data_IF_272839715822
#
_entry.id   IF_272839715822
#
_cell.length_a   1.000
_cell.length_b   1.000
_cell.length_c   1.000
_cell.angle_alpha   90.00
_cell.angle_beta   90.00
_cell.angle_gamma   90.00
#
_symmetry.space_group_name_H-M   'P 1'
#
loop_
_entity.id
_entity.type
_entity.pdbx_description
1 polymer ?
#
# COMPACT_ATOMS: atom_id res chain seq x y z
N UNK A 1 9.71 -0.22 24.75
CA UNK A 1 8.67 -0.47 24.64
C UNK A 1 8.08 0.56 23.93
N UNK A 2 7.53 0.58 22.47
CA UNK A 2 7.17 1.74 21.59
C UNK A 2 5.26 1.33 21.46
N UNK A 3 4.71 2.14 22.19
CA UNK A 3 3.08 2.26 22.37
C UNK A 3 2.66 2.23 20.73
N UNK A 4 2.03 1.47 20.07
CA UNK A 4 1.41 1.62 18.87
C UNK A 4 0.08 2.66 19.35
N UNK A 5 -0.36 3.56 19.29
CA UNK A 5 -1.32 4.54 19.43
C UNK A 5 -2.69 4.18 18.65
N UNK A 6 -3.34 3.81 19.07
CA UNK A 6 -4.78 3.08 18.60
C UNK A 6 -5.54 4.03 18.28
N UNK A 7 -6.11 4.73 17.08
CA UNK A 7 -7.31 5.41 16.85
C UNK A 7 -8.21 4.56 15.51
N UNK A 8 -9.52 4.59 16.90
CA UNK A 8 -10.47 3.53 16.38
C UNK A 8 -11.61 4.33 15.73
N UNK A 9 -11.66 4.07 14.66
CA UNK A 9 -12.93 4.22 14.36
C UNK A 9 -13.72 3.30 12.96
N UNK A 10 -15.22 2.06 13.50
CA UNK A 10 -15.26 1.27 13.04
C UNK A 10 -14.70 0.40 12.50
N UNK A 11 -14.13 -1.20 12.66
CA UNK A 11 -13.57 -2.14 12.18
C UNK A 11 -12.58 -2.17 10.85
N UNK A 12 -11.58 -1.30 11.03
CA UNK A 12 -10.51 -1.64 10.20
C UNK A 12 -9.38 -1.00 11.67
N UNK A 13 -8.75 -1.87 12.17
CA UNK A 13 -7.58 -1.90 13.26
C UNK A 13 -6.51 -0.91 12.44
N UNK A 14 -6.32 0.53 12.27
CA UNK A 14 -5.36 0.74 11.46
C UNK A 14 -3.96 0.92 12.53
N UNK A 15 -2.99 0.16 12.37
CA UNK A 15 -1.69 0.74 12.86
C UNK A 15 -1.01 1.54 11.81
N UNK A 16 -0.88 3.20 12.03
CA UNK A 16 -0.13 3.18 11.25
C UNK A 16 1.57 3.51 11.60
N UNK A 17 2.53 3.16 10.91
CA UNK A 17 3.57 2.71 10.68
C UNK A 17 4.61 3.98 10.14
N UNK A 18 5.31 4.13 11.26
CA UNK A 18 6.29 5.08 10.47
C UNK A 18 7.48 4.60 9.85
N UNK A 19 7.83 5.72 8.49
CA UNK A 19 8.47 5.13 7.40
C UNK A 19 10.05 4.78 7.81
N UNK A 20 10.17 5.28 8.68
CA UNK A 20 11.80 5.32 9.54
C UNK A 20 12.11 3.65 9.62
N UNK A 21 10.65 2.98 10.51
CA UNK A 21 10.81 1.60 10.53
C UNK A 21 10.74 0.58 10.12
N UNK A 22 10.17 1.16 8.65
CA UNK A 22 9.90 0.21 7.57
C UNK A 22 10.92 -0.66 6.80
N UNK A 23 11.13 -1.94 6.59
CA UNK A 23 11.70 -2.85 5.84
C UNK A 23 12.75 -1.79 4.65
N UNK A 24 13.57 -1.93 4.30
CA UNK A 24 14.14 -1.78 3.43
C UNK A 24 13.94 -1.65 2.03
N UNK A 25 13.04 -2.72 1.44
CA UNK A 25 13.02 -3.18 0.11
C UNK A 25 11.25 -2.23 0.21
N UNK A 26 10.58 -1.91 1.44
CA UNK A 26 9.06 -1.42 1.66
C UNK A 26 9.52 0.19 1.35
N UNK A 27 10.55 0.46 1.79
CA UNK A 27 11.19 2.12 1.39
C UNK A 27 11.45 2.69 0.21
N UNK A 28 12.09 1.49 -0.67
CA UNK A 28 12.77 1.27 -2.29
C UNK A 28 11.24 1.37 -3.10
N UNK A 29 10.32 0.38 -3.09
CA UNK A 29 9.15 0.73 -3.44
C UNK A 29 8.61 1.63 -3.12
N UNK A 30 8.48 2.46 -1.76
CA UNK A 30 7.81 3.86 -2.15
C UNK A 30 8.17 5.09 -2.96
N UNK A 31 9.59 4.78 -2.84
CA UNK A 31 10.50 5.86 -3.88
C UNK A 31 10.23 5.49 -5.22
N UNK A 32 10.48 4.46 -5.82
CA UNK A 32 10.25 4.20 -7.19
C UNK A 32 8.47 4.13 -7.70
N UNK A 33 7.54 3.46 -6.38
CA UNK A 33 5.90 4.05 -6.78
C UNK A 33 5.99 5.74 -7.52
N UNK A 34 6.35 6.72 -6.30
CA UNK A 34 6.43 7.91 -6.71
C UNK A 34 7.56 8.60 -7.62
N UNK A 35 8.24 8.02 -8.03
CA UNK A 35 8.67 8.30 -9.59
C UNK A 35 8.22 7.76 -10.48
N UNK A 36 7.28 6.51 -10.45
CA UNK A 36 6.30 6.07 -11.61
C UNK A 36 5.41 7.08 -11.34
N UNK A 37 4.81 7.63 -10.75
CA UNK A 37 3.71 8.65 -10.71
C UNK A 37 3.89 10.10 -10.76
N UNK A 38 5.10 10.65 -10.71
CA UNK A 38 5.95 11.61 -11.17
C UNK A 38 6.07 11.62 -12.55
N UNK A 39 6.55 10.37 -12.82
CA UNK A 39 6.64 10.32 -14.17
C UNK A 39 5.79 9.84 -15.40
N UNK A 40 4.50 9.97 -14.97
CA UNK A 40 3.38 9.41 -15.57
C UNK A 40 2.96 8.40 -16.38
N UNK A 41 4.24 7.13 -15.51
CA UNK A 41 4.15 5.77 -16.15
C UNK A 41 2.73 4.90 -15.77
N UNK A 42 2.49 3.95 -16.17
CA UNK A 42 1.14 3.19 -16.18
C UNK A 42 1.49 2.68 -15.13
N UNK A 43 1.05 3.18 -13.67
CA UNK A 43 0.65 2.42 -12.58
C UNK A 43 -0.84 1.31 -12.93
N UNK A 44 -0.30 0.35 -12.09
CA UNK A 44 -1.79 -0.48 -11.80
C UNK A 44 -3.00 0.07 -11.20
N UNK A 45 -4.34 0.08 -11.66
CA UNK A 45 -4.92 0.62 -10.76
C UNK A 45 -5.56 -0.76 -10.03
N UNK A 46 -5.99 -0.36 -8.85
CA UNK A 46 -6.09 -1.36 -7.56
C UNK A 46 -7.40 -1.20 -7.08
N UNK A 47 -8.56 -1.76 -7.34
CA UNK A 47 -10.08 -1.91 -8.02
C UNK A 47 -10.86 -1.40 -6.26
N UNK A 48 -10.19 -1.89 -5.17
CA UNK A 48 -10.95 -2.45 -3.47
C UNK A 48 -11.99 -2.43 -3.59
N UNK A 49 -12.06 -3.97 -4.73
CA UNK A 49 -13.27 -4.62 -4.91
C UNK A 49 -14.32 -4.94 -3.96
N UNK A 50 -13.23 -5.45 -2.18
CA UNK A 50 -13.43 -6.15 -1.28
C UNK A 50 -13.84 -5.06 0.02
N UNK A 51 -13.57 -3.76 -0.56
CA UNK A 51 -14.02 -2.44 0.36
C UNK A 51 -12.94 -2.72 2.00
N UNK A 52 -11.71 -3.62 1.59
CA UNK A 52 -10.50 -3.07 2.30
C UNK A 52 -9.41 -2.17 2.77
N UNK A 53 -9.85 -1.04 2.12
CA UNK A 53 -9.50 0.11 2.19
C UNK A 53 -10.56 0.92 2.35
N UNK A 54 -10.66 2.15 2.51
CA UNK A 54 -11.41 3.26 2.78
C UNK A 54 -12.36 3.64 1.02
N UNK A 55 -13.51 3.57 1.24
CA UNK A 55 -13.89 4.47 -0.03
C UNK A 55 -12.98 5.67 -1.01
N UNK A 56 -12.86 5.84 -2.21
CA UNK A 56 -12.73 6.86 -2.85
C UNK A 56 -13.55 7.71 -2.75
N UNK A 57 -12.75 9.65 -3.08
CA UNK A 57 -13.76 10.09 -3.13
C UNK A 57 -13.77 10.40 -4.93
N UNK A 58 -14.63 11.56 -5.14
CA UNK A 58 -14.66 11.69 -6.57
C UNK A 58 -12.91 12.54 -7.24
N UNK A 59 -13.07 11.74 -8.25
CA UNK A 59 -11.37 12.13 -8.67
C UNK A 59 -10.14 11.43 -8.29
N UNK A 60 -10.30 10.26 -7.05
CA UNK A 60 -9.05 9.96 -6.29
C UNK A 60 -9.19 8.34 -6.80
N UNK A 61 -8.06 7.60 -7.03
CA UNK A 61 -7.77 6.22 -7.73
C UNK A 61 -6.80 5.80 -6.60
N UNK A 62 -7.11 4.62 -6.40
CA UNK A 62 -6.11 3.44 -5.67
C UNK A 62 -5.08 2.96 -6.93
N UNK A 63 -3.84 3.54 -6.86
CA UNK A 63 -2.43 2.33 -7.81
C UNK A 63 -1.83 0.96 -7.01
N UNK A 64 -1.64 0.27 -7.00
CA UNK A 64 -1.03 -0.51 -6.18
C UNK A 64 0.41 -0.55 -6.78
N UNK A 65 1.35 -1.06 -6.55
CA UNK A 65 3.05 -1.35 -6.68
C UNK A 65 3.55 -2.71 -5.55
N UNK A 66 4.31 -3.43 -7.06
CA UNK A 66 4.96 -4.61 -5.72
C UNK A 66 5.99 -4.34 -5.14
N UNK A 67 6.29 -4.56 -3.58
CA UNK A 67 7.40 -4.64 -2.80
C UNK A 67 8.04 -5.83 -2.87
N UNK A 68 9.51 -5.56 -3.61
CA UNK A 68 10.54 -6.34 -3.15
C UNK A 68 10.46 -7.29 -4.61
N UNK A 69 11.89 -7.79 -4.98
CA UNK A 69 11.96 -8.85 -6.08
C UNK A 69 10.56 -10.13 -6.07
N UNK A 70 10.33 -10.31 -7.31
CA UNK A 70 9.30 -11.33 -7.57
C UNK A 70 10.08 -12.23 -7.01
N UNK A 71 9.14 -13.80 -5.93
CA UNK A 71 9.44 -14.51 -5.58
C UNK A 71 8.93 -15.78 -6.82
N UNK A 72 9.95 -16.94 -6.76
CA UNK A 72 9.51 -18.20 -7.32
C UNK A 72 7.85 -18.08 -6.82
N UNK A 73 6.91 -18.37 -7.70
CA UNK A 73 5.66 -19.22 -7.10
C UNK A 73 5.46 -20.24 -6.08
N UNK A 74 5.17 -20.36 -5.22
CA UNK A 74 4.39 -21.14 -4.33
C UNK A 74 3.53 -22.00 -4.25
N UNK A 75 3.38 -23.28 -3.33
CA UNK A 75 1.82 -23.54 -3.87
C UNK A 75 0.93 -22.63 -2.62
N UNK A 76 1.67 -21.25 -2.20
CA UNK A 76 0.67 -20.43 -1.08
C UNK A 76 0.91 -19.21 -2.01
N UNK A 77 1.82 -18.94 -2.90
CA UNK A 77 1.67 -17.79 -3.65
C UNK A 77 1.72 -18.27 -5.09
N UNK A 78 0.82 -18.47 -5.62
CA UNK A 78 0.97 -19.14 -6.97
C UNK A 78 1.45 -17.56 -8.41
N UNK A 79 1.61 -16.12 -7.27
CA UNK A 79 2.25 -15.72 -8.16
C UNK A 79 3.32 -15.44 -8.00
N UNK A 80 4.66 -15.07 -9.13
CA UNK A 80 5.57 -14.39 -9.22
C UNK A 80 5.92 -13.55 -8.36
N UNK A 81 4.38 -12.37 -8.59
CA UNK A 81 4.98 -10.77 -7.70
C UNK A 81 5.27 -11.00 -5.95
N UNK A 82 5.47 -12.29 -5.41
CA UNK A 82 4.63 -11.90 -3.99
C UNK A 82 3.88 -11.49 -3.08
N UNK A 83 3.43 -11.48 -2.21
CA UNK A 83 2.48 -11.07 -1.24
C UNK A 83 1.98 -9.68 -0.96
N UNK A 84 3.71 -8.90 -1.01
CA UNK A 84 4.09 -7.60 -0.52
C UNK A 84 3.12 -6.57 -1.49
N UNK A 85 2.48 -5.40 -0.99
CA UNK A 85 2.37 -4.98 -1.78
C UNK A 85 1.94 -3.08 -1.53
N UNK A 86 2.38 -2.36 -1.92
CA UNK A 86 1.95 -0.84 -1.85
C UNK A 86 0.70 -0.64 -2.49
N UNK A 87 0.02 0.29 -1.85
CA UNK A 87 -1.44 0.67 -2.52
C UNK A 87 -1.33 2.37 -2.03
N UNK A 88 -1.29 3.10 -3.21
CA UNK A 88 -1.32 4.36 -2.67
C UNK A 88 -2.57 5.41 -3.62
N UNK A 89 -3.20 6.01 -2.68
CA UNK A 89 -4.25 6.73 -3.06
C UNK A 89 -3.70 8.18 -3.56
N UNK A 90 -4.08 8.40 -4.96
CA UNK A 90 -3.68 9.20 -5.11
C UNK A 90 -4.99 10.19 -6.06
N UNK A 91 -5.34 11.64 -6.49
CA UNK A 91 -6.29 12.61 -6.40
C UNK A 91 -5.96 12.68 -8.42
N UNK A 92 -6.97 13.19 -8.63
CA UNK A 92 -6.65 13.81 -9.94
C UNK A 92 -5.44 14.56 -10.38
N UNK A 93 -5.07 15.45 -9.90
CA UNK A 93 -3.61 16.18 -10.04
C UNK A 93 -2.38 15.51 -9.81
N UNK A 94 -2.84 13.69 -9.87
CA UNK A 94 -1.41 13.12 -9.61
C UNK A 94 -1.07 13.35 -8.09
N UNK A 95 -1.61 13.64 -7.38
CA UNK A 95 -0.81 13.73 -5.95
C UNK A 95 -0.80 12.82 -5.32
N UNK A 96 -0.28 12.33 -4.22
CA UNK A 96 -0.36 10.98 -3.58
C UNK A 96 -0.73 11.58 -2.26
N UNK A 97 -1.92 11.36 -1.74
CA UNK A 97 -2.58 11.48 -0.28
C UNK A 97 -2.32 10.41 0.77
N UNK A 98 -2.06 8.94 0.38
CA UNK A 98 -1.94 7.88 1.55
C UNK A 98 -1.28 6.85 0.77
N UNK A 99 -0.39 6.13 1.60
CA UNK A 99 -0.20 5.10 1.16
C UNK A 99 -0.68 3.87 2.78
N UNK A 100 -1.05 2.95 1.98
CA UNK A 100 -1.28 1.54 1.96
C UNK A 100 -0.45 0.30 2.27
N UNK A 101 0.59 -0.56 2.99
CA UNK A 101 1.29 -1.28 2.41
C UNK A 101 0.67 -2.60 3.83
N UNK A 102 0.63 -3.56 2.43
CA UNK A 102 0.03 -4.95 3.18
C UNK A 102 1.24 -6.10 2.89
N UNK A 103 1.75 -6.94 3.67
CA UNK A 103 2.00 -8.29 3.71
C UNK A 103 1.34 -9.83 3.20
N UNK A 104 0.35 -9.79 3.33
CA UNK A 104 -0.28 -10.73 2.44
C UNK A 104 -1.19 -10.90 2.00
N UNK A 105 -0.85 -10.01 0.90
CA UNK A 105 -1.38 -9.99 -0.65
C UNK A 105 -3.29 -9.73 -0.68
N UNK A 106 -3.27 -8.79 -0.39
CA UNK A 106 -4.48 -7.97 0.11
C UNK A 106 -5.70 -8.69 1.21
N UNK A 107 -5.29 -9.56 2.18
CA UNK A 107 -6.05 -9.89 2.69
C UNK A 107 -6.97 -9.12 3.78
N UNK A 108 -7.73 -9.16 4.35
CA UNK A 108 -8.54 -8.12 5.07
C UNK A 108 -8.26 -8.24 6.50
N UNK A 109 -7.67 -7.16 7.37
CA UNK A 109 -7.13 -6.79 8.46
C UNK A 109 -5.44 -6.75 8.39
N UNK A 110 -5.23 -7.19 7.07
CA UNK A 110 -3.61 -7.12 6.82
C UNK A 110 -2.95 -5.40 5.92
N UNK A 111 -3.61 -4.27 6.80
CA UNK A 111 -3.45 -3.24 6.07
C UNK A 111 -2.60 -2.45 7.11
N UNK A 112 -1.61 -2.13 6.83
CA UNK A 112 -0.89 -0.66 7.34
C UNK A 112 -0.59 0.34 6.62
N UNK A 113 -1.36 1.25 7.45
CA UNK A 113 -1.44 3.23 6.80
C UNK A 113 -0.05 3.58 6.57
N UNK A 114 0.83 3.60 5.79
CA UNK A 114 2.25 4.11 6.04
C UNK A 114 1.83 5.96 6.37
N UNK A 115 2.46 6.44 7.65
CA UNK A 115 2.34 7.70 7.86
C UNK A 115 3.40 8.64 6.74
N UNK A 116 2.92 9.73 6.01
CA UNK A 116 3.70 10.38 4.95
C UNK A 116 4.66 11.45 6.08
N UNK A 117 5.38 11.51 5.70
CA UNK A 117 6.18 12.83 5.94
C UNK A 117 5.34 13.74 5.24
#
# INVERSE_FOLDING_TARGET
>A
MAMAHRVGFGKLERTVLSVARLPPDVRLAIIQFKNQLRGGANLVVFHNRENVLPATAHGQVYYEFQVGAARAPTAQFPTTAGCRRIVGLVDAGNNLLKIYFTDEHYQAGSWFQLQFP
#
